data_IF_256501752187
#
_entry.id   IF_256501752187
#
_cell.length_a   1.000
_cell.length_b   1.000
_cell.length_c   1.000
_cell.angle_alpha   90.00
_cell.angle_beta   90.00
_cell.angle_gamma   90.00
#
_symmetry.space_group_name_H-M   'P 1'
#
loop_
_entity.id
_entity.type
_entity.pdbx_description
1 polymer ?
#
# COMPACT_ATOMS: atom_id res chain seq x y z
N UNK A 1 -26.94 63.58 -14.94
CA UNK A 1 -27.99 62.12 -13.97
C UNK A 1 -27.39 61.18 -13.25
N UNK A 2 -26.72 60.76 -12.07
CA UNK A 2 -26.24 59.77 -11.63
C UNK A 2 -26.61 58.66 -12.19
N UNK A 3 -25.71 57.52 -12.54
CA UNK A 3 -26.36 56.24 -11.97
C UNK A 3 -24.75 55.22 -12.36
N UNK A 4 -23.92 55.29 -10.86
CA UNK A 4 -23.48 54.26 -10.55
C UNK A 4 -23.75 52.92 -10.61
N UNK A 5 -22.88 51.73 -10.69
CA UNK A 5 -23.00 50.34 -10.33
C UNK A 5 -22.70 49.64 -11.50
N UNK A 6 -21.60 48.37 -11.27
CA UNK A 6 -21.16 48.10 -9.82
C UNK A 6 -20.29 47.18 -10.43
N UNK A 7 -18.67 46.55 -10.13
CA UNK A 7 -17.79 45.84 -9.90
C UNK A 7 -18.22 44.68 -9.70
N UNK A 8 -17.88 43.65 -10.38
CA UNK A 8 -18.17 41.99 -9.95
C UNK A 8 -17.49 41.41 -9.96
N UNK A 9 -16.48 41.20 -8.51
CA UNK A 9 -15.37 40.77 -8.27
C UNK A 9 -15.29 39.09 -8.74
N UNK A 10 -15.14 38.17 -9.66
CA UNK A 10 -15.87 37.08 -9.73
C UNK A 10 -13.89 35.91 -8.99
N UNK A 11 -14.03 35.89 -7.71
CA UNK A 11 -12.74 35.15 -6.78
C UNK A 11 -13.53 33.86 -7.59
N UNK A 12 -12.49 33.82 -8.41
CA UNK A 12 -12.06 32.28 -8.77
C UNK A 12 -11.19 31.60 -7.47
N UNK A 13 -11.96 30.93 -6.59
CA UNK A 13 -11.15 30.20 -6.04
C UNK A 13 -10.10 29.03 -6.18
N UNK A 14 -8.78 29.08 -6.63
CA UNK A 14 -7.88 28.77 -7.20
C UNK A 14 -7.42 27.51 -5.66
N UNK A 15 -8.15 26.56 -6.04
CA UNK A 15 -7.86 25.34 -4.56
C UNK A 15 -6.18 25.28 -5.45
N UNK A 16 -5.47 26.27 -4.53
CA UNK A 16 -3.93 25.47 -5.38
C UNK A 16 -3.42 24.32 -4.36
N UNK A 17 -2.97 23.65 -5.59
CA UNK A 17 -2.36 21.81 -5.07
C UNK A 17 -1.15 22.75 -4.70
N UNK A 18 -1.16 22.41 -3.75
CA UNK A 18 0.30 22.90 -3.32
C UNK A 18 1.07 21.62 -3.08
N UNK A 19 2.29 22.00 -3.42
CA UNK A 19 3.40 20.68 -3.78
C UNK A 19 4.03 20.50 -2.90
N UNK A 20 3.92 20.21 -1.57
CA UNK A 20 4.78 20.17 -0.36
C UNK A 20 5.87 18.72 -0.80
N UNK A 21 7.00 18.84 -0.19
CA UNK A 21 8.49 18.12 -0.11
C UNK A 21 8.00 16.96 -0.01
N UNK A 22 7.91 15.79 -1.33
CA UNK A 22 6.89 14.34 -1.32
C UNK A 22 6.12 13.85 -1.40
N UNK A 23 4.92 15.28 -1.46
CA UNK A 23 3.47 14.91 -2.12
C UNK A 23 2.88 15.67 -2.33
N UNK A 24 1.59 15.32 -3.39
CA UNK A 24 1.06 16.75 -4.24
C UNK A 24 -0.02 16.60 -3.11
N UNK A 25 -0.86 17.07 -2.62
CA UNK A 25 -1.87 16.99 -2.19
C UNK A 25 -3.21 18.07 -2.65
N UNK A 26 -4.47 17.34 -2.77
CA UNK A 26 -5.04 18.15 -3.37
C UNK A 26 -6.35 17.77 -2.20
N UNK A 27 -6.74 18.78 -1.34
CA UNK A 27 -7.54 18.36 -0.43
C UNK A 27 -8.81 18.41 -0.76
N UNK A 28 -10.03 17.99 -0.32
CA UNK A 28 -11.42 18.04 -0.26
C UNK A 28 -12.44 18.88 -0.09
N UNK A 29 -11.41 19.77 0.93
CA UNK A 29 -12.51 20.52 2.17
C UNK A 29 -11.44 21.49 2.13
N UNK A 30 -11.18 22.23 3.52
CA UNK A 30 -10.58 23.41 4.44
C UNK A 30 -9.35 22.42 5.09
N UNK A 31 -8.50 22.43 5.10
CA UNK A 31 -7.56 22.15 5.64
C UNK A 31 -6.48 22.69 7.01
N UNK A 32 -6.20 22.10 7.81
CA UNK A 32 -6.20 22.85 9.32
C UNK A 32 -4.38 22.38 9.72
N UNK A 33 -3.76 23.83 9.62
CA UNK A 33 -2.40 23.73 10.17
C UNK A 33 -2.08 23.64 12.08
N UNK A 34 -1.73 22.56 12.08
CA UNK A 34 -1.47 22.43 13.76
C UNK A 34 -0.17 23.32 13.60
N UNK A 35 0.30 24.36 14.30
CA UNK A 35 1.09 25.58 14.31
C UNK A 35 2.29 24.95 15.40
N UNK A 36 1.70 24.19 16.73
CA UNK A 36 2.61 23.74 17.28
C UNK A 36 3.69 22.50 16.96
N UNK A 37 2.86 21.25 16.06
CA UNK A 37 2.86 20.09 15.32
C UNK A 37 4.15 20.30 13.93
N UNK A 38 3.74 21.54 13.81
CA UNK A 38 3.35 21.19 11.80
C UNK A 38 3.30 20.45 10.99
N UNK A 39 1.75 19.55 12.06
CA UNK A 39 0.95 18.64 11.28
C UNK A 39 -0.14 19.40 10.69
N UNK A 40 -0.75 18.93 8.77
CA UNK A 40 -1.85 19.53 8.34
C UNK A 40 -2.92 18.58 8.48
N UNK A 41 -3.77 18.62 9.09
CA UNK A 41 -4.99 17.83 8.80
C UNK A 41 -6.02 18.06 7.62
N UNK A 42 -7.03 17.29 6.76
CA UNK A 42 -7.51 17.02 6.01
C UNK A 42 -8.99 16.23 6.49
N UNK A 43 -9.77 17.02 7.41
CA UNK A 43 -11.25 16.37 7.78
C UNK A 43 -12.00 15.67 6.86
N UNK A 44 -12.05 16.65 5.44
CA UNK A 44 -12.79 15.67 4.65
C UNK A 44 -12.10 15.13 3.45
N UNK A 45 -10.81 14.71 3.53
CA UNK A 45 -10.02 13.90 2.91
C UNK A 45 -9.31 14.45 1.80
N UNK A 46 -8.71 14.27 0.95
CA UNK A 46 -8.36 14.44 -0.16
C UNK A 46 -7.39 13.47 -1.12
N UNK A 47 -6.78 13.86 -1.66
CA UNK A 47 -5.55 12.79 -2.65
C UNK A 47 -4.44 13.41 -2.07
N UNK A 48 -3.87 12.24 -2.34
CA UNK A 48 -2.29 12.64 -1.95
C UNK A 48 -1.37 12.04 -2.49
N UNK A 49 -0.06 12.32 -3.85
CA UNK A 49 0.35 11.66 -5.16
C UNK A 49 1.57 11.78 -4.57
N UNK A 50 2.07 10.57 -4.58
CA UNK A 50 4.15 10.86 -4.23
C UNK A 50 4.65 10.25 -5.81
N UNK A 51 4.81 11.31 -6.73
CA UNK A 51 5.26 10.92 -8.26
C UNK A 51 6.77 10.61 -8.22
N UNK A 52 7.37 10.40 -7.11
CA UNK A 52 8.47 9.95 -7.25
C UNK A 52 8.69 8.32 -6.87
N UNK A 53 7.41 8.00 -6.06
CA UNK A 53 7.41 6.46 -6.08
C UNK A 53 6.19 6.00 -7.08
N UNK A 54 5.47 6.86 -7.75
CA UNK A 54 4.40 6.52 -8.27
C UNK A 54 2.68 5.92 -8.07
N UNK A 55 2.96 6.62 -6.09
CA UNK A 55 2.13 6.14 -5.65
C UNK A 55 0.60 7.02 -5.37
N UNK A 56 -0.64 7.05 -5.07
CA UNK A 56 -1.57 8.07 -4.78
C UNK A 56 -2.09 7.06 -3.75
N UNK A 57 -2.82 8.11 -2.88
CA UNK A 57 -3.58 7.65 -1.84
C UNK A 57 -4.91 9.11 -1.90
N UNK A 58 -5.92 8.27 -2.65
CA UNK A 58 -7.56 8.79 -1.56
C UNK A 58 -7.81 8.61 -0.54
N UNK A 59 -7.85 9.30 0.38
CA UNK A 59 -8.87 8.98 1.99
C UNK A 59 -9.66 9.68 2.16
N UNK A 60 -10.86 9.36 2.85
CA UNK A 60 -11.65 10.27 3.69
C UNK A 60 -11.34 11.06 4.78
N UNK A 61 -9.65 10.65 5.20
CA UNK A 61 -9.54 11.74 6.48
C UNK A 61 -7.97 11.32 6.04
N UNK A 62 -7.20 12.70 5.64
CA UNK A 62 -5.52 12.93 5.86
C UNK A 62 -4.98 13.40 7.16
N UNK A 63 -4.53 12.86 7.63
CA UNK A 63 -3.44 14.21 8.75
C UNK A 63 -1.85 13.85 7.91
N UNK A 64 -1.03 14.66 7.31
CA UNK A 64 0.21 14.45 7.51
C UNK A 64 1.46 15.78 7.99
N UNK A 65 2.44 15.56 7.75
CA UNK A 65 3.82 16.27 8.11
C UNK A 65 4.63 15.85 7.34
N UNK A 66 4.62 17.51 6.23
CA UNK A 66 5.67 17.73 5.10
C UNK A 66 6.92 16.84 5.15
N UNK A 67 6.99 16.28 3.85
CA UNK A 67 8.64 15.80 4.05
C UNK A 67 8.93 14.22 5.24
N UNK A 68 7.99 14.27 5.94
CA UNK A 68 7.75 13.16 7.11
C UNK A 68 7.13 11.90 6.95
N UNK A 69 5.68 12.02 6.97
CA UNK A 69 4.82 11.20 7.13
C UNK A 69 3.58 11.96 6.83
N UNK A 70 2.55 10.62 6.14
CA UNK A 70 1.16 10.64 5.89
C UNK A 70 0.26 9.31 6.54
N UNK A 71 -0.39 10.02 7.43
CA UNK A 71 -1.65 8.72 8.25
C UNK A 71 -3.26 9.45 6.91
N UNK A 72 -3.51 8.27 6.79
CA UNK A 72 -4.72 8.47 5.75
C UNK A 72 -6.51 6.84 6.79
N UNK A 73 -6.89 7.77 6.56
CA UNK A 73 -8.27 6.84 7.61
C UNK A 73 -9.35 6.58 5.93
N UNK A 74 -9.70 4.89 6.04
CA UNK A 74 -10.89 5.11 4.95
C UNK A 74 -9.75 5.17 3.22
N UNK A 75 -9.20 4.44 3.21
CA UNK A 75 -7.86 5.01 2.33
C UNK A 75 -8.02 4.26 0.88
N UNK A 76 -7.61 4.24 -0.12
CA UNK A 76 -7.85 3.97 -1.64
C UNK A 76 -6.48 4.29 -1.83
N UNK A 77 -5.41 3.02 -2.05
CA UNK A 77 -4.05 3.72 -2.96
C UNK A 77 -4.07 2.80 -3.96
N UNK A 78 -3.23 3.80 -5.04
CA UNK A 78 -3.11 3.40 -6.13
C UNK A 78 -1.78 3.18 -6.58
N UNK A 79 -0.91 2.16 -7.08
CA UNK A 79 0.50 2.45 -8.04
C UNK A 79 0.57 2.21 -9.74
N UNK A 80 1.53 2.94 -9.77
CA UNK A 80 1.80 3.32 -11.60
C UNK A 80 1.94 2.20 -12.11
N UNK A 81 1.96 1.26 -11.38
CA UNK A 81 2.07 -0.24 -12.27
C UNK A 81 0.43 -1.17 -12.38
N UNK A 82 -0.24 -0.45 -11.83
CA UNK A 82 -1.97 -0.92 -11.58
C UNK A 82 -2.50 -1.39 -10.21
N UNK A 83 -1.52 -1.70 -9.34
CA UNK A 83 -1.93 -1.75 -7.79
C UNK A 83 -2.65 -1.39 -7.46
N UNK A 84 -4.09 -1.90 -6.40
CA UNK A 84 -5.13 -1.29 -5.97
C UNK A 84 -5.04 -1.86 -4.49
N UNK A 85 -4.96 -1.15 -3.54
CA UNK A 85 -4.72 -1.41 -2.06
C UNK A 85 -6.36 -0.83 -1.42
N UNK A 86 -6.99 -1.02 -0.40
CA UNK A 86 -8.13 -0.28 0.12
C UNK A 86 -7.85 -1.13 1.83
N UNK A 87 -7.60 0.06 2.63
CA UNK A 87 -7.76 -0.10 3.97
C UNK A 87 -8.16 0.78 4.67
N UNK A 88 -8.57 0.34 5.83
CA UNK A 88 -9.47 1.43 7.21
C UNK A 88 -8.01 2.42 7.74
N UNK A 89 -6.89 1.92 7.62
CA UNK A 89 -5.70 2.89 8.15
C UNK A 89 -4.37 2.85 7.35
N UNK A 90 -3.90 4.02 7.13
CA UNK A 90 -2.35 3.87 6.08
C UNK A 90 -1.53 4.09 6.56
N UNK A 91 -0.52 4.45 7.10
CA UNK A 91 0.86 5.11 7.51
C UNK A 91 1.66 5.14 6.65
N UNK A 92 2.45 6.08 5.93
CA UNK A 92 3.53 6.13 4.73
C UNK A 92 4.45 7.32 5.58
N UNK A 93 5.58 6.90 5.55
CA UNK A 93 6.81 7.54 5.71
C UNK A 93 7.59 8.35 4.01
N UNK A 94 7.03 9.55 3.97
CA UNK A 94 7.64 10.45 2.62
C UNK A 94 8.92 10.46 2.55
N UNK A 95 10.02 9.96 4.05
CA UNK A 95 11.49 10.46 3.93
C UNK A 95 11.60 8.77 3.52
N UNK A 96 11.01 7.90 3.33
CA UNK A 96 11.66 6.27 3.09
C UNK A 96 10.84 5.58 2.14
N UNK A 97 9.51 6.08 1.84
CA UNK A 97 8.32 5.44 1.22
C UNK A 97 8.33 4.31 1.63
N UNK A 98 8.54 4.00 2.99
CA UNK A 98 7.61 2.97 3.88
C UNK A 98 5.79 3.27 4.14
N UNK A 99 5.10 1.91 3.84
CA UNK A 99 3.75 2.06 4.28
C UNK A 99 3.25 1.26 5.01
N UNK A 100 2.94 1.28 5.76
CA UNK A 100 1.61 0.57 6.59
C UNK A 100 0.23 0.62 6.19
N UNK A 101 -0.25 -0.96 6.19
CA UNK A 101 -2.26 -0.55 6.00
C UNK A 101 -2.47 -1.62 7.02
N UNK A 102 -3.52 -1.12 7.74
CA UNK A 102 -3.89 -2.29 8.40
C UNK A 102 -5.92 -2.03 8.37
N UNK A 103 -6.48 -3.51 8.63
CA UNK A 103 -8.46 -3.49 8.74
C UNK A 103 -8.79 -3.98 7.79
N UNK A 104 -10.13 -3.25 7.35
CA UNK A 104 -10.31 -4.46 6.36
C UNK A 104 -9.80 -4.43 4.38
N UNK A 105 -8.09 -5.17 4.86
CA UNK A 105 -7.48 -4.77 3.43
C UNK A 105 -8.06 -5.56 2.50
N UNK A 106 -8.09 -4.81 1.23
CA UNK A 106 -8.15 -5.62 0.22
C UNK A 106 -7.10 -5.25 -0.87
N UNK A 107 -6.38 -5.96 -1.58
CA UNK A 107 -5.53 -5.63 -2.80
C UNK A 107 -5.74 -6.88 -4.12
N UNK A 108 -5.37 -5.90 -5.21
CA UNK A 108 -5.78 -6.20 -6.60
C UNK A 108 -4.24 -5.61 -7.49
N UNK A 109 -4.07 -6.37 -8.01
CA UNK A 109 -3.27 -5.60 -9.70
C UNK A 109 -3.46 -6.79 -10.50
N UNK A 110 -2.20 -7.08 -11.48
CA UNK A 110 -2.58 -7.93 -12.63
C UNK A 110 -2.18 -9.60 -12.44
N UNK A 111 -1.69 -9.63 -11.68
CA UNK A 111 -0.85 -11.30 -10.96
C UNK A 111 -1.51 -11.41 -9.77
N UNK A 112 -2.33 -10.39 -8.67
CA UNK A 112 -3.11 -10.69 -7.50
C UNK A 112 -4.15 -10.73 -8.09
N UNK A 113 -5.49 -11.19 -7.58
CA UNK A 113 -6.48 -10.27 -7.26
C UNK A 113 -7.55 -11.10 -5.89
N UNK A 114 -8.20 -10.30 -5.24
CA UNK A 114 -8.84 -10.24 -4.30
C UNK A 114 -7.96 -10.85 -2.88
N UNK A 115 -6.72 -10.25 -2.81
CA UNK A 115 -5.92 -10.27 -1.38
C UNK A 115 -6.15 -9.39 -0.10
N UNK A 116 -6.72 -10.24 0.87
CA UNK A 116 -7.10 -9.80 2.12
C UNK A 116 -6.20 -10.24 3.14
N UNK A 117 -5.95 -9.63 3.95
CA UNK A 117 -5.20 -9.73 5.35
C UNK A 117 -5.53 -8.53 6.45
N UNK A 118 -5.05 -8.95 7.69
CA UNK A 118 -5.40 -8.07 8.57
C UNK A 118 -4.23 -6.68 8.29
N UNK A 119 -2.94 -7.19 8.06
CA UNK A 119 -2.11 -6.16 8.23
C UNK A 119 -0.89 -6.16 6.84
N UNK A 120 -0.41 -5.15 6.33
CA UNK A 120 0.41 -5.00 5.31
C UNK A 120 1.48 -4.25 5.97
N UNK A 121 2.51 -4.10 5.34
CA UNK A 121 3.72 -3.48 5.08
C UNK A 121 4.82 -3.65 3.78
N UNK A 122 5.05 -2.41 3.62
CA UNK A 122 5.85 -2.10 2.03
C UNK A 122 7.21 -1.51 2.87
N UNK A 123 8.48 -1.79 3.03
CA UNK A 123 10.00 -1.63 3.25
C UNK A 123 10.54 -1.16 1.73
N UNK A 124 10.57 0.13 1.41
CA UNK A 124 10.84 0.41 0.31
C UNK A 124 12.76 -0.22 -0.29
N UNK A 125 13.08 0.13 1.08
CA UNK A 125 14.46 -0.10 0.67
C UNK A 125 15.04 -1.59 0.82
N UNK A 126 14.30 -1.92 1.35
CA UNK A 126 14.33 -3.51 0.77
C UNK A 126 14.12 -4.14 -0.10
N UNK A 127 12.67 -3.85 -0.34
CA UNK A 127 11.95 -3.91 -1.85
C UNK A 127 11.11 -4.82 -1.28
N UNK A 128 10.60 -5.19 0.07
CA UNK A 128 10.12 -5.81 0.63
C UNK A 128 8.59 -5.51 0.96
N UNK A 129 7.44 -6.46 0.58
CA UNK A 129 6.26 -6.57 1.15
C UNK A 129 5.83 -7.97 1.71
N UNK A 130 5.25 -7.67 3.13
CA UNK A 130 4.81 -8.74 3.83
C UNK A 130 2.98 -8.05 4.32
N UNK A 131 2.32 -9.45 4.33
CA UNK A 131 0.93 -9.00 4.43
C UNK A 131 0.89 -10.43 5.31
N UNK A 132 0.26 -9.93 6.57
CA UNK A 132 -0.02 -10.84 7.93
C UNK A 132 -1.61 -11.03 8.25
N UNK A 133 -1.56 -11.83 9.11
CA UNK A 133 -3.18 -12.38 9.41
C UNK A 133 -4.08 -12.70 9.05
N UNK A 134 -3.75 -14.26 8.64
CA UNK A 134 -4.69 -15.12 7.61
C UNK A 134 -4.92 -14.47 6.33
N UNK A 135 -3.61 -14.47 5.42
CA UNK A 135 -3.75 -13.76 4.31
C UNK A 135 -4.41 -15.17 3.28
N UNK A 136 -5.40 -14.15 2.85
CA UNK A 136 -5.95 -15.15 1.62
C UNK A 136 -6.44 -13.90 0.14
N UNK A 137 -6.20 -15.13 -0.97
CA UNK A 137 -6.56 -14.63 -2.59
C UNK A 137 -7.08 -15.51 -3.45
N UNK A 138 -7.61 -14.94 -3.95
CA UNK A 138 -8.85 -15.78 -5.06
C UNK A 138 -8.21 -15.88 -6.36
N UNK A 139 -6.70 -15.05 -6.99
CA UNK A 139 -6.14 -15.04 -8.04
C UNK A 139 -4.59 -15.23 -7.85
N UNK A 140 -3.68 -15.80 -7.79
CA UNK A 140 -3.43 -16.78 -7.26
C UNK A 140 -4.84 -17.59 -6.15
N UNK A 141 -5.14 -18.92 -5.68
CA UNK A 141 -5.51 -19.42 -5.06
C UNK A 141 -4.96 -19.32 -3.96
N UNK A 142 -4.66 -18.79 -2.59
CA UNK A 142 -3.95 -18.55 -1.64
C UNK A 142 -4.15 -18.77 -0.19
N UNK A 143 -3.98 -19.17 0.36
CA UNK A 143 -4.04 -19.19 2.32
C UNK A 143 -2.72 -19.14 2.63
N UNK A 144 -2.07 -17.88 3.71
CA UNK A 144 -1.52 -18.73 4.79
C UNK A 144 -1.21 -17.35 5.77
N UNK A 145 -0.61 -17.86 6.55
CA UNK A 145 -0.54 -16.89 8.24
C UNK A 145 0.39 -15.75 7.54
N UNK A 146 1.45 -15.83 6.81
CA UNK A 146 2.29 -14.96 6.57
C UNK A 146 2.42 -14.73 4.70
N UNK A 147 2.27 -13.97 3.63
CA UNK A 147 3.25 -13.99 3.02
C UNK A 147 4.12 -12.47 2.62
N UNK A 148 5.09 -12.90 2.31
CA UNK A 148 6.29 -11.77 2.16
C UNK A 148 6.33 -11.89 0.50
N UNK A 149 6.81 -11.54 -0.26
CA UNK A 149 7.25 -10.97 -1.37
C UNK A 149 8.25 -9.95 -1.60
N UNK A 150 9.15 -10.38 -2.30
CA UNK A 150 10.66 -9.54 -2.23
C UNK A 150 10.67 -9.22 -4.46
N UNK A 151 10.54 -7.99 -4.51
CA UNK A 151 10.37 -7.44 -5.59
C UNK A 151 12.10 -7.57 -6.35
N UNK A 152 12.79 -7.76 -5.67
CA UNK A 152 14.17 -7.68 -6.42
C UNK A 152 14.66 -8.89 -6.73
N UNK A 153 14.16 -9.89 -6.08
CA UNK A 153 14.54 -11.01 -6.41
C UNK A 153 13.68 -11.97 -7.08
N UNK A 154 12.30 -11.11 -6.88
CA UNK A 154 11.24 -11.84 -7.77
C UNK A 154 10.63 -13.19 -7.31
N UNK A 155 10.64 -12.99 -5.96
CA UNK A 155 9.83 -14.33 -5.03
C UNK A 155 9.08 -14.28 -4.54
N UNK A 156 8.41 -15.36 -3.48
CA UNK A 156 7.41 -14.98 -2.68
C UNK A 156 7.83 -15.62 -1.92
N UNK A 157 7.34 -15.69 -0.04
CA UNK A 157 7.53 -16.43 0.83
C UNK A 157 5.89 -16.65 1.81
N UNK A 158 5.83 -17.91 1.18
CA UNK A 158 4.48 -18.02 2.66
C UNK A 158 4.76 -18.89 3.58
N UNK A 159 4.42 -18.43 4.43
CA UNK A 159 4.53 -19.23 5.98
C UNK A 159 2.97 -19.34 6.50
N UNK A 160 3.31 -20.73 7.48
CA UNK A 160 2.15 -21.06 8.41
C UNK A 160 0.86 -22.65 7.49
N UNK A 161 0.22 -22.46 7.64
CA UNK A 161 -1.20 -23.01 6.99
C UNK A 161 -1.53 -22.89 6.00
N UNK A 162 -0.79 -22.78 4.80
CA UNK A 162 -0.32 -22.76 3.20
C UNK A 162 -1.03 -23.44 2.36
N UNK A 163 -2.45 -22.70 1.53
CA UNK A 163 -2.79 -23.12 0.44
C UNK A 163 -2.30 -22.84 -0.81
N UNK A 164 -1.91 -23.41 -1.75
CA UNK A 164 -1.62 -22.78 -2.87
C UNK A 164 -2.35 -23.49 -4.36
N UNK A 165 -3.02 -22.56 -4.96
CA UNK A 165 -3.40 -23.23 -6.26
C UNK A 165 -2.96 -22.25 -7.15
N UNK A 166 -2.50 -22.70 -8.23
CA UNK A 166 -2.16 -21.71 -9.63
C UNK A 166 -1.80 -22.44 -10.40
N UNK A 167 -1.92 -22.59 -11.86
CA UNK A 167 -1.43 -22.87 -12.80
C UNK A 167 -0.97 -24.07 -13.45
N UNK A 168 -2.08 -25.26 -12.50
CA UNK A 168 -2.21 -26.46 -12.79
C UNK A 168 -1.24 -27.33 -11.25
N UNK A 169 -0.46 -26.22 -10.90
CA UNK A 169 0.12 -26.42 -9.56
C UNK A 169 -0.84 -26.04 -8.48
N UNK A 170 -0.66 -27.14 -7.56
CA UNK A 170 -1.41 -27.44 -6.24
C UNK A 170 -0.74 -27.92 -4.95
N UNK A 171 -0.28 -26.74 -3.74
CA UNK A 171 0.50 -27.44 -2.90
C UNK A 171 -0.20 -26.82 -1.42
N UNK A 172 -0.18 -27.58 -0.57
CA UNK A 172 -0.34 -26.91 1.00
C UNK A 172 0.26 -27.92 1.83
N UNK A 173 0.00 -27.26 3.01
CA UNK A 173 0.52 -27.71 4.78
C UNK A 173 -0.03 -26.94 5.78
N UNK A 174 -0.33 -27.29 6.55
CA UNK A 174 -1.22 -27.50 7.96
C UNK A 174 0.01 -27.21 8.79
N UNK A 175 1.31 -27.37 9.13
CA UNK A 175 1.90 -27.21 10.04
C UNK A 175 2.42 -25.37 10.23
N UNK A 176 2.47 -24.71 11.27
CA UNK A 176 2.55 -23.46 11.49
C UNK A 176 3.98 -22.83 11.09
N UNK A 177 5.06 -23.71 11.05
CA UNK A 177 6.10 -22.91 10.28
C UNK A 177 6.40 -24.05 8.55
N UNK A 178 5.62 -24.16 8.57
CA UNK A 178 5.56 -24.55 6.90
C UNK A 178 5.94 -23.73 5.85
N UNK A 179 7.04 -23.40 5.13
CA UNK A 179 7.29 -22.96 4.41
C UNK A 179 6.70 -23.41 3.01
N UNK A 180 6.26 -22.17 1.52
CA UNK A 180 6.67 -22.27 0.30
C UNK A 180 7.07 -21.29 -0.06
N UNK A 181 7.54 -21.71 -0.96
CA UNK A 181 8.55 -20.57 -1.71
C UNK A 181 7.60 -20.42 -3.34
N UNK A 182 7.97 -19.33 -3.84
CA UNK A 182 7.10 -19.00 -5.13
C UNK A 182 8.10 -18.21 -5.87
N UNK A 183 8.94 -18.83 -7.20
CA UNK A 183 9.60 -17.78 -7.63
C UNK A 183 8.82 -17.53 -9.33
N UNK A 184 9.57 -16.41 -9.53
CA UNK A 184 8.83 -15.68 -11.44
C UNK A 184 10.13 -16.56 -11.90
N UNK A 185 10.17 -16.67 -13.27
CA UNK A 185 11.06 -17.03 -14.43
C UNK A 185 10.92 -15.51 -15.36
N UNK A 186 11.76 -15.99 -16.03
CA UNK A 186 12.05 -14.54 -16.86
C UNK A 186 10.69 -14.28 -18.08
N UNK A 187 9.61 -15.12 -17.76
CA UNK A 187 8.50 -15.26 -18.43
C UNK A 187 7.75 -15.11 -17.45
N UNK A 188 7.67 -14.35 -16.48
CA UNK A 188 6.55 -14.16 -15.35
C UNK A 188 5.63 -15.20 -15.07
N UNK A 189 5.93 -16.88 -15.65
CA UNK A 189 5.75 -18.05 -14.77
C UNK A 189 5.82 -18.17 -13.51
N UNK A 190 5.21 -18.45 -12.51
CA UNK A 190 5.52 -19.06 -11.02
C UNK A 190 6.07 -20.63 -11.18
N UNK A 191 6.58 -20.69 -10.37
CA UNK A 191 7.64 -22.07 -10.20
C UNK A 191 7.44 -21.87 -8.46
N UNK A 192 6.34 -23.03 -7.66
CA UNK A 192 6.53 -23.24 -6.07
C UNK A 192 7.16 -24.71 -6.18
N UNK A 193 7.72 -24.79 -5.02
CA UNK A 193 8.04 -25.61 -3.79
C UNK A 193 7.92 -25.99 -3.02
N UNK A 194 7.74 -26.65 -2.36
CA UNK A 194 7.72 -27.15 -0.44
C UNK A 194 8.81 -27.42 0.25
N UNK A 195 10.02 -27.23 -0.80
CA UNK A 195 11.34 -27.63 -0.36
C UNK A 195 12.26 -26.37 -0.24
N UNK A 196 12.06 -25.56 -0.04
CA UNK A 196 12.75 -24.13 -0.52
C UNK A 196 14.38 -24.39 0.43
N UNK A 197 15.19 -24.18 -0.19
CA UNK A 197 16.71 -23.28 0.51
C UNK A 197 16.91 -22.90 1.93
N UNK A 198 17.02 -23.53 2.44
CA UNK A 198 17.18 -22.73 4.63
C UNK A 198 17.66 -21.25 4.11
N UNK A 199 18.95 -21.10 3.29
CA UNK A 199 19.56 -19.99 3.57
C UNK A 199 18.39 -18.90 2.53
N UNK A 200 17.45 -19.17 2.07
CA UNK A 200 16.56 -18.57 0.88
C UNK A 200 15.83 -17.99 2.61
N UNK A 201 15.12 -18.80 2.99
CA UNK A 201 13.85 -18.88 3.68
C UNK A 201 14.32 -17.62 5.49
N UNK A 202 15.14 -18.12 5.48
CA UNK A 202 16.40 -17.21 6.71
C UNK A 202 16.39 -15.65 6.58
N UNK A 203 16.52 -15.21 4.93
CA UNK A 203 16.55 -13.66 4.93
C UNK A 203 15.02 -13.15 5.01
N UNK A 204 13.81 -14.38 5.72
CA UNK A 204 12.75 -13.31 5.58
C UNK A 204 12.32 -13.81 6.95
N UNK A 205 12.94 -14.16 7.92
CA UNK A 205 12.30 -14.56 9.61
C UNK A 205 11.99 -13.32 10.14
N UNK A 206 12.80 -12.10 9.42
CA UNK A 206 12.23 -10.77 10.11
C UNK A 206 11.05 -10.54 10.06
N UNK A 207 10.35 -10.80 9.02
CA UNK A 207 8.97 -10.13 8.62
C UNK A 207 8.02 -11.46 8.76
N UNK A 208 7.76 -11.89 9.24
CA UNK A 208 7.06 -13.53 9.92
C UNK A 208 6.22 -12.82 10.83
N UNK A 209 6.42 -11.93 11.70
CA UNK A 209 5.33 -11.11 12.35
C UNK A 209 3.83 -10.57 12.70
#
# INVERSE_FOLDING_TARGET
>A
MKRLVVTMLAALGIASAATFAGFQIKPYGNQKLNLQTGATVLEAGGVATDAERGVTVDARYIEFKDGAWLRARGAKLTTEDGGALSADNVEYSAAKGDLTAKGNLVYNDSRVRGLTAASLTLEADSKIVSATGSVKSVTPIMQADTVVVDYQHRRAVMRGNYRYSFGGTRLGNARPDAVLLVTWDGKNKPVATSRPNAAIVKQYEAYWK
#
